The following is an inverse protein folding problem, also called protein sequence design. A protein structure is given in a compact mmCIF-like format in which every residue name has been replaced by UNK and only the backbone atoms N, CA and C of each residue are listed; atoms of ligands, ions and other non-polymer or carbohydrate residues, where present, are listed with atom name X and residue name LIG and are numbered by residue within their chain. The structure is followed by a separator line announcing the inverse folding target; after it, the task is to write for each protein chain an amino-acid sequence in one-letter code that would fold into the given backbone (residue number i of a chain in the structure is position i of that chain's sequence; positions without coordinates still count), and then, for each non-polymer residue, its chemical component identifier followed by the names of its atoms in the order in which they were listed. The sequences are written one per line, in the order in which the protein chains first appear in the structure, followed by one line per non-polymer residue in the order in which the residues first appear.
data_IF_209240760557
#
_entry.id   IF_209240760557
#
_cell.length_a   1.000
_cell.length_b   1.000
_cell.length_c   1.000
_cell.angle_alpha   90.00
_cell.angle_beta   90.00
_cell.angle_gamma   90.00
#
_symmetry.space_group_name_H-M   'P 1'
#
loop_
_entity.id
_entity.type
_entity.pdbx_description
1 polymer ?
#
# COMPACT_ATOMS: atom_id res chain seq x y z
N UNK A 1 53.84 -16.06 11.36
CA UNK A 1 53.25 -14.95 10.25
C UNK A 1 51.67 -15.84 10.04
N UNK A 2 50.26 -15.42 10.37
CA UNK A 2 49.32 -15.76 9.91
C UNK A 2 48.62 -14.36 10.85
N UNK A 3 47.46 -13.69 10.21
CA UNK A 3 46.58 -12.27 11.05
C UNK A 3 45.80 -13.02 11.09
N UNK A 4 45.09 -13.39 12.63
CA UNK A 4 43.93 -13.78 13.01
C UNK A 4 43.23 -12.91 12.73
N UNK A 5 41.62 -13.17 13.04
CA UNK A 5 40.54 -12.41 12.51
C UNK A 5 40.33 -11.25 13.84
N UNK A 6 40.52 -9.91 13.80
CA UNK A 6 39.84 -8.94 14.56
C UNK A 6 38.63 -8.69 14.07
N UNK A 7 38.02 -8.85 14.89
CA UNK A 7 36.20 -8.70 14.62
C UNK A 7 36.10 -7.20 15.21
N UNK A 8 35.55 -7.01 13.67
CA UNK A 8 34.43 -5.33 13.92
C UNK A 8 33.82 -5.52 14.33
N UNK A 9 33.57 -5.04 16.04
CA UNK A 9 32.46 -4.36 16.78
C UNK A 9 31.84 -3.40 15.55
N UNK A 10 30.97 -3.27 14.55
CA UNK A 10 30.31 -2.12 14.22
C UNK A 10 29.00 -2.61 15.44
N UNK A 11 28.60 -1.46 15.96
CA UNK A 11 27.42 -1.07 16.89
C UNK A 11 26.22 -0.71 16.44
N UNK A 12 25.97 -1.23 14.94
CA UNK A 12 24.87 -0.89 14.90
C UNK A 12 24.05 -2.58 14.07
N UNK A 13 23.19 -2.41 15.30
CA UNK A 13 22.37 -3.78 15.01
C UNK A 13 21.69 -4.22 13.58
N UNK A 14 22.28 -3.76 12.40
CA UNK A 14 21.89 -4.55 11.46
C UNK A 14 22.87 -5.83 11.27
N UNK A 15 22.24 -7.22 11.48
CA UNK A 15 23.27 -8.14 10.85
C UNK A 15 22.73 -8.07 9.33
N UNK A 16 23.93 -8.01 8.36
CA UNK A 16 24.36 -7.98 7.49
C UNK A 16 24.19 -9.74 7.11
N UNK A 17 22.69 -10.01 6.89
CA UNK A 17 22.35 -11.79 6.81
C UNK A 17 23.40 -11.76 4.89
N UNK A 18 24.80 -12.26 5.18
CA UNK A 18 25.77 -12.91 3.99
C UNK A 18 24.21 -13.86 3.45
N UNK A 19 23.43 -13.52 3.23
CA UNK A 19 22.07 -14.80 2.59
C UNK A 19 22.57 -14.41 0.81
N UNK A 20 23.23 -15.73 0.40
CA UNK A 20 23.63 -16.15 -0.93
C UNK A 20 23.41 -14.74 -2.00
N UNK A 21 24.43 -14.52 -2.63
CA UNK A 21 24.96 -13.28 -3.76
C UNK A 21 23.95 -14.33 -5.03
N UNK A 22 23.06 -14.97 -4.80
CA UNK A 22 22.22 -15.83 -6.33
C UNK A 22 20.74 -15.84 -5.34
N UNK A 23 20.27 -15.50 -4.53
CA UNK A 23 19.07 -15.54 -4.26
C UNK A 23 18.40 -13.55 -3.99
N UNK A 24 18.74 -12.97 -4.48
CA UNK A 24 18.01 -11.16 -4.82
C UNK A 24 17.04 -11.63 -6.36
N UNK A 25 16.19 -12.31 -6.59
CA UNK A 25 15.35 -12.30 -6.87
C UNK A 25 14.42 -11.09 -6.47
N UNK A 26 14.20 -9.71 -6.80
CA UNK A 26 13.62 -8.94 -6.18
C UNK A 26 11.96 -9.37 -7.06
N UNK A 27 11.28 -9.52 -6.56
CA UNK A 27 10.19 -10.75 -6.84
C UNK A 27 8.47 -10.48 -7.28
N UNK A 28 8.69 -9.01 -7.80
CA UNK A 28 7.43 -8.87 -8.79
C UNK A 28 7.05 -9.76 -9.88
N UNK A 29 7.58 -11.16 -9.44
CA UNK A 29 7.18 -12.91 -10.28
C UNK A 29 5.51 -12.57 -10.52
N UNK A 30 5.52 -12.68 -11.75
CA UNK A 30 4.00 -12.89 -11.94
C UNK A 30 3.10 -14.48 -11.69
N UNK A 31 3.02 -14.03 -10.53
CA UNK A 31 1.99 -15.23 -9.81
C UNK A 31 0.52 -15.31 -10.35
N UNK A 32 0.56 -16.05 -10.80
CA UNK A 32 -0.75 -16.37 -11.68
C UNK A 32 -2.27 -16.75 -10.06
N UNK A 33 -2.68 -15.87 -9.91
CA UNK A 33 -3.61 -16.12 -8.83
C UNK A 33 -5.33 -16.74 -9.44
N UNK A 34 -6.08 -17.28 -8.78
CA UNK A 34 -7.18 -17.67 -8.96
C UNK A 34 -8.23 -16.69 -7.83
N UNK A 35 -8.97 -15.89 -8.51
CA UNK A 35 -9.75 -15.61 -7.89
C UNK A 35 -10.81 -14.29 -8.57
N UNK A 36 -11.38 -13.64 -8.19
CA UNK A 36 -12.53 -12.75 -8.55
C UNK A 36 -11.70 -11.52 -9.59
N UNK A 37 -11.43 -11.60 -11.15
CA UNK A 37 -11.11 -10.94 -11.87
C UNK A 37 -11.91 -9.29 -11.62
N UNK A 38 -11.49 -8.47 -11.79
CA UNK A 38 -12.24 -6.97 -12.32
C UNK A 38 -12.57 -6.57 -13.33
N UNK A 39 -11.53 -7.42 -14.30
CA UNK A 39 -12.26 -7.37 -15.75
C UNK A 39 -12.89 -7.69 -16.09
N UNK A 40 -13.37 -9.23 -15.65
CA UNK A 40 -14.23 -10.14 -16.50
C UNK A 40 -14.82 -10.48 -14.78
N UNK A 41 -16.20 -10.12 -14.21
CA UNK A 41 -17.14 -10.56 -12.97
C UNK A 41 -17.37 -11.86 -13.22
N UNK A 42 -15.98 -12.70 -13.44
CA UNK A 42 -16.34 -13.99 -13.33
C UNK A 42 -14.68 -14.56 -12.52
N UNK A 43 -14.61 -15.68 -12.48
CA UNK A 43 -13.61 -16.32 -11.12
C UNK A 43 -12.69 -16.72 -12.17
N UNK A 44 -11.25 -16.38 -12.98
CA UNK A 44 -10.46 -16.80 -13.88
C UNK A 44 -9.24 -16.79 -13.11
N UNK A 45 -8.41 -17.12 -13.44
CA UNK A 45 -6.37 -17.03 -13.54
C UNK A 45 -5.96 -15.90 -14.19
N UNK A 46 -5.74 -14.88 -13.29
CA UNK A 46 -5.02 -13.69 -13.30
C UNK A 46 -3.55 -13.23 -13.05
N UNK A 47 -2.79 -12.59 -13.94
CA UNK A 47 -1.84 -11.89 -13.45
C UNK A 47 -1.82 -10.77 -12.31
N UNK A 48 -1.56 -11.19 -11.14
CA UNK A 48 -1.58 -9.90 -10.78
C UNK A 48 -0.48 -9.31 -10.68
N UNK A 49 -0.21 -8.11 -10.16
CA UNK A 49 0.55 -6.91 -10.02
C UNK A 49 0.36 -6.09 -8.83
N UNK A 50 1.19 -5.75 -7.90
CA UNK A 50 0.85 -4.99 -7.04
C UNK A 50 0.86 -3.45 -7.76
N UNK A 51 -0.07 -3.08 -7.05
CA UNK A 51 -0.26 -1.50 -8.12
C UNK A 51 -0.88 -0.17 -6.41
N UNK A 52 0.62 0.30 -6.26
CA UNK A 52 0.68 1.34 -5.16
C UNK A 52 -0.66 2.51 -4.95
N UNK A 53 -0.95 2.91 -6.41
CA UNK A 53 -1.90 3.58 -6.61
C UNK A 53 -3.42 3.03 -6.07
N UNK A 54 -3.96 1.79 -6.55
CA UNK A 54 -5.09 1.11 -6.21
C UNK A 54 -5.00 0.75 -4.72
N UNK A 55 -4.36 0.63 -4.01
CA UNK A 55 -3.90 0.28 -2.47
C UNK A 55 -4.50 1.28 -2.02
N UNK A 56 -3.72 2.42 -2.26
CA UNK A 56 -3.61 4.07 -1.57
C UNK A 56 -5.55 4.26 -1.73
N UNK A 57 -6.15 4.16 -2.77
CA UNK A 57 -7.44 4.15 -2.80
C UNK A 57 -8.21 3.47 -2.17
N UNK A 58 -7.94 2.35 -2.09
CA UNK A 58 -8.45 1.31 -1.26
C UNK A 58 -8.43 1.51 0.07
N UNK A 59 -7.10 2.13 0.43
CA UNK A 59 -6.79 2.72 2.25
C UNK A 59 -7.60 3.53 2.06
N UNK A 60 -7.86 4.58 1.68
CA UNK A 60 -8.79 5.87 1.77
C UNK A 60 -9.74 5.65 2.07
N UNK A 61 -10.86 4.70 0.85
CA UNK A 61 -11.94 4.23 1.25
C UNK A 61 -12.37 3.56 2.19
N UNK A 62 -11.53 2.64 2.92
CA UNK A 62 -11.44 2.10 4.12
C UNK A 62 -11.80 2.92 5.41
N UNK A 63 -10.24 4.21 4.78
CA UNK A 63 -10.54 4.89 6.42
C UNK A 63 -11.94 5.97 5.82
N UNK A 64 -12.56 5.85 4.97
CA UNK A 64 -14.01 6.94 4.97
C UNK A 64 -15.11 5.80 5.50
N UNK A 65 -15.39 4.73 4.93
CA UNK A 65 -16.27 3.54 5.47
C UNK A 65 -16.37 3.39 6.76
N UNK A 66 -15.30 3.00 7.42
CA UNK A 66 -15.15 3.23 8.86
C UNK A 66 -15.25 4.11 9.63
N UNK A 67 -14.98 5.76 8.85
CA UNK A 67 -15.30 6.86 9.60
C UNK A 67 -14.27 6.88 10.86
N UNK A 68 -12.94 6.52 9.90
CA UNK A 68 -11.74 6.40 11.02
C UNK A 68 -10.66 8.16 10.76
N UNK A 69 -10.46 8.27 11.87
CA UNK A 69 -9.67 9.27 12.11
C UNK A 69 -8.49 8.92 11.50
N UNK A 70 -7.64 9.64 10.58
CA UNK A 70 -6.77 9.77 9.51
C UNK A 70 -5.16 9.21 10.11
N UNK A 71 -5.23 9.63 11.74
CA UNK A 71 -4.17 9.92 12.62
C UNK A 71 -4.30 8.30 13.01
N UNK A 72 -5.61 7.53 13.26
CA UNK A 72 -5.53 6.27 13.82
C UNK A 72 -4.91 5.62 13.05
N UNK A 73 -4.98 5.63 11.77
CA UNK A 73 -4.59 4.93 10.40
C UNK A 73 -3.06 5.00 10.29
N UNK A 74 -2.98 6.27 9.51
CA UNK A 74 -1.49 6.56 9.09
C UNK A 74 -0.60 6.82 9.68
N UNK A 75 -0.68 7.10 10.88
CA UNK A 75 0.15 7.30 12.08
C UNK A 75 0.58 6.35 13.40
N UNK A 76 -0.38 5.60 12.62
CA UNK A 76 0.04 4.31 13.86
C UNK A 76 1.38 3.60 13.45
N UNK A 77 2.16 3.20 14.57
CA UNK A 77 3.50 2.66 14.06
C UNK A 77 3.23 0.88 14.15
N UNK A 78 2.17 0.57 15.02
CA UNK A 78 1.49 -0.56 14.66
C UNK A 78 0.74 -1.34 13.30
N UNK A 79 0.15 -0.23 12.49
CA UNK A 79 -0.46 -0.34 11.42
C UNK A 79 0.63 -0.24 9.98
N UNK A 80 1.74 0.94 10.58
CA UNK A 80 2.74 1.01 9.59
C UNK A 80 4.24 -0.21 9.37
N UNK A 81 3.98 -0.90 10.75
CA UNK A 81 4.64 -2.12 10.96
C UNK A 81 3.73 -3.38 10.20
N UNK A 82 2.77 -3.65 10.65
CA UNK A 82 1.94 -4.42 9.91
C UNK A 82 2.27 -4.15 7.88
N UNK A 83 1.74 -3.32 7.66
CA UNK A 83 1.61 -2.90 6.50
C UNK A 83 3.31 -3.24 5.57
N UNK A 84 4.04 -2.90 6.06
CA UNK A 84 5.66 -2.53 5.96
C UNK A 84 5.74 -4.26 5.98
N UNK A 85 5.88 -5.18 6.70
CA UNK A 85 5.65 -6.19 7.00
C UNK A 85 5.07 -7.03 5.75
N UNK A 86 3.69 -7.08 5.38
CA UNK A 86 2.81 -7.48 4.49
C UNK A 86 3.64 -6.63 2.86
N UNK A 87 3.34 -5.85 2.92
CA UNK A 87 4.29 -5.43 1.58
C UNK A 87 5.06 -3.95 2.04
N UNK A 88 6.74 -4.67 1.84
CA UNK A 88 7.62 -3.69 2.10
C UNK A 88 7.82 -2.23 1.08
N UNK A 89 7.63 -2.30 0.11
CA UNK A 89 7.62 -1.22 -1.14
C UNK A 89 6.50 -0.35 -1.06
N UNK A 90 5.07 -1.01 -0.23
CA UNK A 90 4.33 0.24 -0.34
C UNK A 90 4.83 1.58 0.71
N UNK A 91 4.85 2.59 0.33
CA UNK A 91 4.28 4.01 1.43
C UNK A 91 3.25 4.20 1.60
N UNK A 92 2.61 3.79 2.93
CA UNK A 92 1.54 4.11 4.14
C UNK A 92 1.51 5.80 3.36
N UNK A 93 0.51 6.21 2.83
CA UNK A 93 0.57 7.70 2.53
C UNK A 93 0.56 8.44 3.97
N UNK A 94 0.52 9.58 3.82
CA UNK A 94 0.59 10.97 4.59
C UNK A 94 -1.05 11.18 5.05
N UNK A 95 -0.45 11.78 6.22
CA UNK A 95 -2.03 12.10 6.72
C UNK A 95 -2.65 13.44 5.77
N UNK A 96 -1.45 14.50 5.32
CA UNK A 96 -2.03 15.56 4.55
C UNK A 96 -2.40 15.08 3.07
N UNK A 97 -1.66 13.72 2.51
CA UNK A 97 -1.87 13.10 0.75
C UNK A 97 -4.07 12.64 1.53
N UNK A 98 -3.43 11.69 2.62
CA UNK A 98 -4.99 11.61 2.85
C UNK A 98 -6.34 12.29 3.07
N UNK A 99 -6.25 13.35 3.74
CA UNK A 99 -7.44 14.50 4.32
C UNK A 99 -7.23 15.27 2.68
N UNK A 100 -6.00 15.26 1.55
CA UNK A 100 -6.14 16.08 0.42
C UNK A 100 -7.14 15.44 -0.69
N UNK A 101 -6.91 13.83 -0.63
CA UNK A 101 -7.87 12.87 -1.39
C UNK A 101 -9.28 12.56 -0.32
N UNK A 102 -9.46 12.28 0.51
CA UNK A 102 -10.50 12.48 1.13
C UNK A 102 -11.51 14.24 0.34
N UNK A 103 -10.92 15.01 0.69
CA UNK A 103 -11.31 16.32 0.53
C UNK A 103 -11.56 16.29 -1.62
N UNK A 104 -10.94 15.90 -2.39
CA UNK A 104 -11.00 15.60 -3.53
C UNK A 104 -12.16 14.92 -3.98
N UNK A 105 -12.38 13.45 -3.57
CA UNK A 105 -13.41 12.80 -3.92
C UNK A 105 -14.74 13.25 -2.98
N UNK A 106 -14.45 14.43 -2.11
CA UNK A 106 -15.81 14.67 -1.57
C UNK A 106 -16.43 15.74 -2.66
N UNK A 107 -15.52 16.31 -3.31
CA UNK A 107 -15.88 17.90 -4.42
C UNK A 107 -16.38 16.91 -5.32
N UNK A 108 -15.66 15.45 -5.76
CA UNK A 108 -16.13 15.46 -6.75
C UNK A 108 -17.88 14.32 -6.87
N UNK A 109 -18.34 13.47 -5.88
CA UNK A 109 -19.43 13.42 -5.30
C UNK A 109 -20.40 14.72 -5.24
N UNK A 110 -19.91 15.46 -4.36
CA UNK A 110 -21.01 16.76 -5.04
C UNK A 110 -21.20 17.38 -5.68
N UNK A 111 -20.41 17.18 -6.91
CA UNK A 111 -20.79 17.95 -8.18
C UNK A 111 -21.10 17.07 -8.84
N UNK A 112 -21.55 15.60 -9.05
CA UNK A 112 -22.19 14.80 -9.29
C UNK A 112 -23.33 14.55 -8.81
N UNK A 113 -24.06 14.63 -7.78
CA UNK A 113 -25.02 15.70 -6.57
C UNK A 113 -25.80 16.44 -7.40
N UNK A 114 -24.78 17.53 -7.51
CA UNK A 114 -25.59 18.74 -7.70
C UNK A 114 -26.01 18.51 -9.52
N UNK A 115 -25.31 17.87 -10.08
CA UNK A 115 -25.47 17.48 -11.81
C UNK A 115 -27.00 16.99 -11.88
N UNK A 116 -26.82 15.87 -10.95
CA UNK A 116 -28.25 14.99 -10.37
C UNK A 116 -29.25 15.93 -10.24
N UNK A 117 -29.04 16.30 -9.40
CA UNK A 117 -30.79 16.95 -8.89
C UNK A 117 -30.75 18.16 -10.25
N UNK A 118 -29.80 19.04 -10.73
CA UNK A 118 -30.03 20.00 -11.37
C UNK A 118 -31.08 19.59 -12.50
N UNK A 119 -30.24 18.00 -12.88
CA UNK A 119 -30.91 17.22 -14.13
C UNK A 119 -32.28 17.07 -13.90
N UNK A 120 -32.81 16.81 -12.11
CA UNK A 120 -34.34 16.44 -12.00
C UNK A 120 -35.48 17.39 -11.78
N UNK A 121 -34.59 18.98 -12.17
CA UNK A 121 -35.29 20.38 -11.80
C UNK A 121 -35.93 20.87 -13.04
N UNK A 122 -35.07 20.27 -14.11
CA UNK A 122 -35.65 20.88 -15.54
C UNK A 122 -36.54 19.67 -16.22
#
# INVERSE_FOLDING_TARGET
MMPGRGVADDDSGVVKLNLCRRLIKDHRVSSYYYGRNEIEDNVSTYRWKFNAEKATKALIFATIVNELPPRCVVESQQFRSLVSSACPTFRVPSKSLLQEECRQLFEEEKAKLKTLLWNRMG
#
